data_IF_908506313534
#
_entry.id   IF_908506313534
#
_cell.length_a   1.000
_cell.length_b   1.000
_cell.length_c   1.000
_cell.angle_alpha   90.00
_cell.angle_beta   90.00
_cell.angle_gamma   90.00
#
_symmetry.space_group_name_H-M   'P 1'
#
loop_
_entity.id
_entity.type
_entity.pdbx_description
1 polymer ?
#
# COMPACT_ATOMS: atom_id res chain seq x y z
N UNK A 1 -4.61 -5.37 -14.09
CA UNK A 1 -3.59 -4.08 -14.51
C UNK A 1 -2.72 -4.02 -13.21
N UNK A 2 -1.38 -3.72 -13.98
CA UNK A 2 -0.39 -3.84 -13.09
C UNK A 2 0.53 -1.94 -13.26
N UNK A 3 1.52 -2.13 -12.77
CA UNK A 3 2.37 -0.27 -12.65
C UNK A 3 2.49 -0.14 -14.37
N UNK A 4 2.52 -0.96 -14.93
CA UNK A 4 2.90 -0.35 -16.42
C UNK A 4 1.85 0.29 -17.24
N UNK A 5 0.39 -0.92 -16.71
CA UNK A 5 -0.94 -0.18 -17.60
C UNK A 5 -1.26 1.39 -16.87
N UNK A 6 -1.18 1.72 -15.07
CA UNK A 6 -0.82 2.91 -14.93
C UNK A 6 0.13 3.68 -15.31
N UNK A 7 1.11 3.47 -15.77
CA UNK A 7 1.87 4.33 -16.18
C UNK A 7 1.45 4.91 -17.78
N UNK A 8 0.82 4.02 -18.55
CA UNK A 8 -0.44 4.20 -20.03
C UNK A 8 -1.39 5.06 -19.36
N UNK A 9 -1.81 4.92 -18.53
CA UNK A 9 -2.76 5.69 -18.54
C UNK A 9 -2.31 7.14 -18.17
N UNK A 10 -1.16 7.47 -16.99
CA UNK A 10 -0.88 8.84 -16.90
C UNK A 10 0.13 9.51 -18.12
N UNK A 11 0.41 8.77 -18.80
CA UNK A 11 1.01 9.24 -20.39
C UNK A 11 -0.11 9.44 -20.79
N UNK A 12 -1.32 9.12 -20.83
CA UNK A 12 -2.31 10.28 -21.87
C UNK A 12 -2.59 11.60 -21.19
N UNK A 13 -2.48 12.26 -19.94
CA UNK A 13 -2.30 13.60 -19.57
C UNK A 13 -0.46 14.07 -19.19
N UNK A 14 0.37 13.42 -19.46
CA UNK A 14 2.23 14.01 -19.94
C UNK A 14 2.50 14.31 -20.82
N UNK A 15 3.16 14.79 -21.26
CA UNK A 15 3.93 14.70 -22.97
C UNK A 15 4.80 13.25 -23.28
N UNK A 16 5.65 12.42 -21.96
CA UNK A 16 5.80 11.46 -22.24
C UNK A 16 6.05 10.49 -21.90
N UNK A 17 6.08 9.28 -21.98
CA UNK A 17 6.30 7.96 -21.32
C UNK A 17 7.36 7.95 -20.19
N UNK A 18 8.46 8.59 -20.13
CA UNK A 18 9.06 8.87 -19.28
C UNK A 18 9.02 9.71 -18.10
N UNK A 19 7.98 11.06 -18.56
CA UNK A 19 7.35 11.69 -17.60
C UNK A 19 6.34 10.78 -16.96
N UNK A 20 5.41 10.06 -17.77
CA UNK A 20 4.37 9.34 -16.73
C UNK A 20 5.07 8.17 -16.34
N UNK A 21 6.18 7.67 -16.22
CA UNK A 21 6.79 6.71 -15.33
C UNK A 21 7.19 7.69 -13.57
N UNK A 22 8.12 8.56 -14.36
CA UNK A 22 8.23 9.81 -13.27
C UNK A 22 7.08 9.93 -12.20
N UNK A 23 6.16 10.40 -12.84
CA UNK A 23 4.71 10.74 -12.09
C UNK A 23 4.64 9.41 -10.94
N UNK A 24 4.75 8.07 -12.00
CA UNK A 24 3.79 7.32 -10.89
C UNK A 24 4.93 6.61 -9.54
N UNK A 25 6.05 6.66 -10.09
CA UNK A 25 7.27 6.35 -9.26
C UNK A 25 7.20 6.80 -7.81
N UNK A 26 7.22 8.79 -8.34
CA UNK A 26 6.74 9.61 -7.58
C UNK A 26 5.33 9.39 -6.34
N UNK A 27 4.74 9.21 -6.89
CA UNK A 27 3.40 9.18 -6.19
C UNK A 27 3.66 7.35 -5.23
N UNK A 28 4.18 6.78 -5.89
CA UNK A 28 4.12 5.54 -4.79
C UNK A 28 5.17 5.40 -3.99
N UNK A 29 6.41 6.07 -4.28
CA UNK A 29 7.36 6.74 -3.55
C UNK A 29 7.22 7.79 -1.91
N UNK A 30 6.24 8.68 -2.41
CA UNK A 30 5.73 9.35 -1.41
C UNK A 30 4.51 8.31 -0.45
N UNK A 31 4.21 7.91 -0.81
CA UNK A 31 3.30 7.29 -0.08
C UNK A 31 4.13 6.17 0.97
N UNK A 32 4.91 5.66 -0.02
CA UNK A 32 5.64 4.02 0.80
C UNK A 32 6.76 4.75 1.78
N UNK A 33 7.25 6.28 1.37
CA UNK A 33 7.98 7.18 2.68
C UNK A 33 7.23 7.40 3.74
N UNK A 34 5.80 7.93 3.67
CA UNK A 34 5.06 8.23 4.52
C UNK A 34 4.75 7.02 5.78
N UNK A 35 4.68 6.21 4.87
CA UNK A 35 4.12 5.08 5.72
C UNK A 35 5.34 4.35 6.11
N UNK A 36 6.42 4.11 5.95
CA UNK A 36 7.77 3.83 6.67
C UNK A 36 8.11 4.57 7.88
N UNK A 37 7.63 6.13 7.73
CA UNK A 37 7.84 7.13 8.75
C UNK A 37 6.19 6.67 9.88
N UNK A 38 5.23 5.71 9.51
CA UNK A 38 4.44 5.62 10.69
C UNK A 38 3.41 7.02 10.33
N UNK A 39 3.21 7.94 8.95
CA UNK A 39 1.86 8.32 9.00
C UNK A 39 1.01 7.77 7.95
N UNK A 40 -0.05 8.10 8.33
CA UNK A 40 -0.96 8.15 7.10
C UNK A 40 -1.36 8.61 6.02
N UNK A 41 -1.90 7.99 5.20
CA UNK A 41 -1.75 8.52 3.90
C UNK A 41 -3.39 8.56 3.46
N UNK A 42 -3.82 9.68 3.45
CA UNK A 42 -5.31 9.87 2.91
C UNK A 42 -5.57 10.53 1.64
N UNK A 43 -6.36 9.71 0.83
CA UNK A 43 -6.62 10.02 -0.34
C UNK A 43 -7.86 10.36 -0.63
N UNK A 44 -8.74 11.38 -0.41
CA UNK A 44 -10.23 12.10 -0.41
C UNK A 44 -10.61 11.24 -1.86
N UNK A 45 -11.86 10.65 -1.94
CA UNK A 45 -12.55 9.97 -2.44
C UNK A 45 -11.92 8.65 -3.35
N UNK A 46 -10.72 8.25 -2.24
CA UNK A 46 -10.34 6.71 -2.95
C UNK A 46 -10.36 6.16 -1.85
N UNK A 47 -9.33 6.52 -0.57
CA UNK A 47 -9.30 5.69 0.40
C UNK A 47 -8.15 5.79 1.49
N UNK A 48 -7.39 5.25 2.47
CA UNK A 48 -6.22 5.56 3.21
C UNK A 48 -5.69 4.77 3.52
N UNK A 49 -4.38 4.57 3.23
CA UNK A 49 -2.92 3.92 3.53
C UNK A 49 -3.20 3.93 4.91
N UNK A 50 -2.54 3.01 6.08
CA UNK A 50 -1.94 3.17 7.18
C UNK A 50 -1.38 2.14 7.68
N UNK A 51 -0.70 2.56 8.80
CA UNK A 51 0.27 1.09 9.25
C UNK A 51 -0.19 0.53 10.37
N UNK A 52 -0.35 -0.63 10.50
CA UNK A 52 -0.64 -1.65 11.50
C UNK A 52 0.00 -2.02 12.49
N UNK A 53 0.36 -1.88 13.60
CA UNK A 53 1.59 -2.51 14.43
C UNK A 53 0.76 -3.80 14.95
N UNK A 54 1.46 -4.89 14.47
CA UNK A 54 1.12 -6.46 15.37
C UNK A 54 1.93 -6.67 16.05
N UNK A 55 1.31 -6.98 17.26
CA UNK A 55 2.34 -6.99 18.86
C UNK A 55 2.68 -8.51 18.40
N UNK A 56 4.09 -8.62 19.17
CA UNK A 56 4.59 -10.17 19.15
C UNK A 56 3.82 -11.32 19.72
N UNK A 57 3.87 -12.34 19.54
CA UNK A 57 2.52 -13.49 20.15
C UNK A 57 3.48 -14.46 19.82
N UNK A 58 3.18 -15.48 20.45
CA UNK A 58 3.14 -16.83 20.09
C UNK A 58 2.36 -17.77 19.36
N UNK A 59 3.46 -18.40 18.78
CA UNK A 59 2.73 -19.42 17.18
C UNK A 59 2.91 -20.60 17.34
N UNK A 60 2.45 -21.69 16.69
CA UNK A 60 3.42 -22.70 16.71
C UNK A 60 3.89 -23.02 15.02
N UNK A 61 5.08 -24.05 15.00
CA UNK A 61 5.58 -24.39 13.90
C UNK A 61 4.64 -25.52 12.94
N UNK A 62 3.97 -25.19 12.24
CA UNK A 62 3.46 -25.76 11.19
C UNK A 62 3.63 -27.81 11.11
N UNK A 63 4.83 -27.49 11.11
CA UNK A 63 5.57 -29.50 10.96
C UNK A 63 5.20 -29.64 12.61
N UNK A 64 6.42 -28.94 13.17
CA UNK A 64 6.44 -29.70 14.34
C UNK A 64 5.95 -29.52 15.73
N UNK A 65 4.62 -28.56 15.58
CA UNK A 65 3.91 -28.15 16.82
C UNK A 65 4.88 -27.24 17.89
N UNK A 66 5.76 -26.83 17.80
CA UNK A 66 6.79 -26.20 18.69
C UNK A 66 6.24 -25.14 18.67
N UNK A 67 6.16 -24.45 20.21
CA UNK A 67 5.37 -23.05 20.20
C UNK A 67 6.91 -21.97 19.76
N UNK A 68 6.81 -21.32 19.01
CA UNK A 68 7.72 -20.56 18.74
C UNK A 68 7.32 -18.83 18.97
N UNK A 69 8.14 -17.77 18.83
CA UNK A 69 7.84 -16.32 19.06
C UNK A 69 7.85 -15.68 17.83
N UNK A 70 6.69 -14.84 17.59
CA UNK A 70 6.59 -14.23 16.68
C UNK A 70 6.63 -13.10 16.82
N UNK A 71 7.56 -12.25 16.53
CA UNK A 71 8.46 -10.94 16.73
C UNK A 71 7.05 -9.93 15.90
N UNK A 72 7.11 -8.27 16.99
CA UNK A 72 6.31 -7.78 16.51
C UNK A 72 6.35 -6.97 15.01
N UNK A 73 5.80 -6.39 14.41
CA UNK A 73 5.99 -5.99 12.97
C UNK A 73 4.91 -5.31 12.64
N UNK A 74 5.47 -3.81 12.00
CA UNK A 74 4.44 -3.20 11.22
C UNK A 74 3.77 -3.87 9.92
N UNK A 75 2.53 -3.43 9.20
CA UNK A 75 2.17 -4.10 8.24
C UNK A 75 1.21 -2.94 7.64
N UNK A 76 1.87 -2.34 6.16
CA UNK A 76 0.89 -1.58 5.49
C UNK A 76 -0.43 -2.24 5.45
N UNK A 77 -1.72 -1.30 5.67
CA UNK A 77 -3.03 -1.75 5.51
C UNK A 77 -3.61 -0.25 4.44
N UNK A 78 -4.79 -0.84 3.92
CA UNK A 78 -5.53 0.15 2.88
C UNK A 78 -6.81 -0.05 3.04
N UNK A 79 -7.48 0.60 3.45
CA UNK A 79 -8.97 1.10 3.92
C UNK A 79 -9.41 1.64 2.75
N UNK A 80 -10.36 1.24 1.74
CA UNK A 80 -10.94 1.74 0.44
C UNK A 80 -12.36 2.46 1.60
N UNK A 81 -12.25 3.86 0.49
CA UNK A 81 -13.23 5.05 0.91
C UNK A 81 -14.92 4.67 0.26
N UNK A 82 -15.37 5.43 1.01
CA UNK A 82 -17.19 5.10 0.28
C UNK A 82 -16.96 5.24 -0.92
N UNK A 83 -16.16 6.36 -1.66
CA UNK A 83 -16.61 6.52 -2.84
C UNK A 83 -16.17 5.56 -3.59
N UNK A 84 -15.01 4.73 -3.27
CA UNK A 84 -14.81 3.83 -4.20
C UNK A 84 -15.08 2.39 -3.46
N UNK A 85 -15.55 2.10 -2.75
CA UNK A 85 -16.62 0.68 -2.47
C UNK A 85 -17.77 1.04 -3.58
N UNK A 86 -18.88 2.35 -3.19
CA UNK A 86 -19.84 2.34 -4.44
C UNK A 86 -19.54 2.43 -5.93
N UNK A 87 -18.23 2.42 -6.24
CA UNK A 87 -18.23 2.11 -7.40
C UNK A 87 -17.96 1.14 -8.11
N UNK A 88 -17.64 -0.38 -7.32
CA UNK A 88 -17.05 -1.84 -7.38
C UNK A 88 -18.03 -2.70 -6.89
N UNK A 89 -19.65 -2.02 -6.12
CA UNK A 89 -20.21 -3.29 -5.68
C UNK A 89 -21.11 -3.68 -6.78
#
# INVERSE_FOLDING_TARGET
MNKEDLVSEVAKVVATKKEAEAVVDSVFGAITEALKEGDRVNLAGFGTFTVVDKPPRKGRHPKTGEEIDIAAKKVPKFNPGKALKDVVK
#
